data_IF_629094530528
#
_entry.id   IF_629094530528
#
_cell.length_a   1.000
_cell.length_b   1.000
_cell.length_c   1.000
_cell.angle_alpha   90.00
_cell.angle_beta   90.00
_cell.angle_gamma   90.00
#
_symmetry.space_group_name_H-M   'P 1'
#
loop_
_entity.id
_entity.type
_entity.pdbx_description
1 polymer ?
#
# COMPACT_ATOMS: atom_id res chain seq x y z
N UNK A 1 0.44 2.31 -15.01
CA UNK A 1 0.34 3.47 -14.66
C UNK A 1 -0.31 4.46 -14.86
N UNK A 2 -1.35 5.38 -14.30
CA UNK A 2 -2.74 6.02 -14.70
C UNK A 2 -2.36 7.12 -15.72
N UNK A 3 -3.01 7.05 -17.28
CA UNK A 3 -2.64 8.01 -18.21
C UNK A 3 -2.83 9.20 -17.77
N UNK A 4 -1.84 10.48 -17.59
CA UNK A 4 -2.12 12.17 -17.22
C UNK A 4 -3.37 12.59 -18.53
N UNK A 5 -4.07 13.57 -17.92
CA UNK A 5 -4.46 14.44 -18.86
C UNK A 5 -4.16 15.36 -19.55
N UNK A 6 -4.27 15.10 -20.75
CA UNK A 6 -3.28 16.04 -21.75
C UNK A 6 -3.72 17.59 -21.90
N UNK A 7 -2.55 18.74 -22.24
CA UNK A 7 -3.16 19.89 -22.05
C UNK A 7 -4.10 20.18 -23.36
N UNK A 8 -5.51 20.82 -22.29
CA UNK A 8 -6.16 21.51 -23.59
C UNK A 8 -7.43 20.79 -23.77
N UNK A 9 -6.74 18.79 -23.56
CA UNK A 9 -7.65 18.11 -24.34
C UNK A 9 -8.38 17.05 -23.19
N UNK A 10 -9.45 16.29 -23.28
CA UNK A 10 -9.96 15.25 -22.42
C UNK A 10 -9.83 14.17 -22.19
N UNK A 11 -9.56 13.03 -21.21
CA UNK A 11 -9.22 11.41 -21.74
C UNK A 11 -10.74 11.25 -22.06
N UNK A 12 -10.09 10.13 -23.19
CA UNK A 12 -10.89 9.25 -23.81
C UNK A 12 -11.89 8.52 -23.14
N UNK A 13 -12.61 7.73 -22.97
CA UNK A 13 -13.53 6.68 -21.90
C UNK A 13 -12.82 5.61 -22.13
N UNK A 14 -12.15 5.50 -22.71
CA UNK A 14 -11.46 4.11 -22.57
C UNK A 14 -10.52 3.97 -21.66
N UNK A 15 -9.03 5.35 -21.68
CA UNK A 15 -8.09 5.75 -20.66
C UNK A 15 -9.08 6.20 -19.38
N UNK A 16 -10.07 6.46 -19.26
CA UNK A 16 -10.60 6.55 -17.93
C UNK A 16 -11.24 5.36 -17.03
N UNK A 17 -11.79 4.65 -17.75
CA UNK A 17 -11.78 2.93 -17.65
C UNK A 17 -10.65 2.47 -16.90
N UNK A 18 -9.42 2.62 -17.73
CA UNK A 18 -8.22 2.18 -17.45
C UNK A 18 -7.59 2.92 -15.97
N UNK A 19 -7.81 3.78 -15.70
CA UNK A 19 -7.25 4.52 -15.14
C UNK A 19 -8.05 4.55 -14.03
N UNK A 20 -9.25 3.76 -13.80
CA UNK A 20 -10.23 3.71 -12.88
C UNK A 20 -10.00 2.15 -12.36
N UNK A 21 -9.94 1.54 -13.14
CA UNK A 21 -9.14 0.25 -12.95
C UNK A 21 -7.85 0.02 -11.78
N UNK A 22 -6.49 0.86 -12.64
CA UNK A 22 -5.50 0.85 -11.66
C UNK A 22 -5.39 1.54 -10.53
N UNK A 23 -6.53 2.96 -10.25
CA UNK A 23 -6.91 3.45 -9.60
C UNK A 23 -7.85 2.33 -7.95
N UNK A 24 -8.43 1.71 -8.55
CA UNK A 24 -9.29 0.86 -7.43
C UNK A 24 -8.59 -0.55 -6.88
N UNK A 25 -7.27 -0.53 -7.48
CA UNK A 25 -6.35 -1.54 -7.30
C UNK A 25 -5.26 -0.84 -6.20
N UNK A 26 -4.96 0.54 -6.41
CA UNK A 26 -4.01 1.40 -5.64
C UNK A 26 -4.43 1.67 -4.46
N UNK A 27 -5.91 1.95 -4.39
CA UNK A 27 -6.32 1.89 -3.28
C UNK A 27 -6.22 0.48 -2.19
N UNK A 28 -6.22 -0.26 -2.17
CA UNK A 28 -6.61 -1.65 -1.71
C UNK A 28 -4.82 -1.17 -1.08
N UNK A 29 -3.77 -0.89 -1.99
CA UNK A 29 -2.23 -1.28 -1.92
C UNK A 29 -2.17 -0.38 -0.71
N UNK A 30 -2.42 1.14 -0.98
CA UNK A 30 -2.14 2.15 -0.38
C UNK A 30 -2.85 1.74 1.69
N UNK A 31 -3.95 1.71 1.54
CA UNK A 31 -3.98 0.87 2.67
C UNK A 31 -3.61 -0.11 3.09
N UNK A 32 -3.15 -1.32 2.64
CA UNK A 32 -2.07 -1.86 2.85
C UNK A 32 -0.73 -1.24 3.86
N UNK A 33 -0.45 -0.21 2.73
CA UNK A 33 1.06 0.05 3.57
C UNK A 33 0.77 1.11 4.54
N UNK A 34 -0.23 2.01 4.20
CA UNK A 34 -1.17 2.46 5.45
C UNK A 34 -0.71 1.79 6.90
N UNK A 35 -1.05 0.52 6.49
CA UNK A 35 -1.35 -0.02 7.73
C UNK A 35 -0.08 -0.65 8.30
N UNK A 36 0.82 -1.30 7.39
CA UNK A 36 2.46 -1.61 7.71
C UNK A 36 2.86 -0.22 8.44
N UNK A 37 3.01 1.63 7.69
CA UNK A 37 3.63 1.93 8.07
C UNK A 37 3.23 2.52 9.78
N UNK A 38 2.26 1.60 10.36
CA UNK A 38 2.26 1.49 11.98
C UNK A 38 3.07 1.20 12.83
N UNK A 39 3.88 0.15 12.47
CA UNK A 39 5.27 0.03 12.81
C UNK A 39 6.57 1.07 12.12
N UNK A 40 6.34 2.37 13.26
CA UNK A 40 7.15 3.32 13.31
C UNK A 40 8.21 3.06 12.23
N UNK A 41 9.05 2.14 12.63
CA UNK A 41 10.35 1.73 12.47
C UNK A 41 10.72 2.05 10.78
N UNK A 42 9.87 1.44 10.50
CA UNK A 42 8.91 1.64 8.28
C UNK A 42 8.13 2.87 8.19
N UNK A 43 7.96 3.53 9.07
CA UNK A 43 7.37 5.25 8.31
C UNK A 43 8.14 6.31 8.95
N UNK A 44 8.86 6.58 10.14
CA UNK A 44 10.32 7.00 10.57
C UNK A 44 11.40 6.82 9.63
N UNK A 45 12.60 7.50 9.74
CA UNK A 45 13.90 8.01 9.15
C UNK A 45 14.26 6.66 9.77
N UNK A 46 14.79 5.51 9.21
CA UNK A 46 15.68 4.36 9.19
C UNK A 46 17.14 4.62 9.49
N UNK A 47 17.88 4.28 10.78
CA UNK A 47 19.32 4.87 10.85
C UNK A 47 20.17 3.59 11.14
N UNK A 48 19.61 2.30 10.49
CA UNK A 48 20.37 1.24 10.60
C UNK A 48 20.95 0.67 9.22
N UNK A 49 22.19 0.87 9.35
CA UNK A 49 22.96 0.90 7.97
C UNK A 49 23.55 -0.96 7.62
N UNK A 50 23.11 -1.74 8.78
CA UNK A 50 23.36 -3.20 8.71
C UNK A 50 22.87 -3.37 6.87
N UNK A 51 23.11 -4.20 6.00
CA UNK A 51 22.97 -4.80 4.66
C UNK A 51 22.03 -5.46 5.04
N UNK A 52 20.73 -5.58 3.89
CA UNK A 52 19.70 -6.37 4.45
C UNK A 52 18.75 -6.12 5.41
N UNK A 53 19.03 -5.27 6.49
CA UNK A 53 18.01 -5.71 7.65
C UNK A 53 16.73 -4.25 7.19
N UNK A 54 16.59 -3.68 6.41
CA UNK A 54 15.91 -2.78 5.55
C UNK A 54 14.50 -3.89 5.49
N UNK A 55 14.96 -4.85 4.49
CA UNK A 55 14.23 -5.95 3.95
C UNK A 55 13.32 -6.41 5.41
N UNK A 56 14.30 -6.68 5.78
CA UNK A 56 14.13 -7.71 6.88
C UNK A 56 12.99 -6.87 7.79
N UNK A 57 13.08 -5.92 8.01
CA UNK A 57 12.38 -4.88 9.03
C UNK A 57 10.88 -4.74 8.42
N UNK A 58 11.01 -4.46 7.11
CA UNK A 58 9.82 -4.69 6.29
C UNK A 58 9.33 -5.85 6.30
N UNK A 59 9.52 -6.97 6.25
CA UNK A 59 8.89 -8.20 6.28
C UNK A 59 8.39 -8.16 6.96
N UNK A 60 9.05 -7.87 8.69
CA UNK A 60 8.68 -8.26 10.16
C UNK A 60 7.31 -7.24 10.33
N UNK A 61 7.24 -6.15 9.79
CA UNK A 61 6.04 -4.88 9.76
C UNK A 61 5.31 -5.74 8.67
N UNK A 62 5.26 -6.19 7.58
CA UNK A 62 4.40 -6.69 6.79
C UNK A 62 3.34 -8.32 7.54
N UNK A 63 4.55 -8.92 8.32
CA UNK A 63 3.71 -9.57 8.63
C UNK A 63 2.95 -9.57 9.63
N UNK A 64 3.58 -8.44 10.91
CA UNK A 64 2.58 -7.82 11.90
C UNK A 64 1.19 -7.49 11.14
N UNK A 65 1.56 -6.91 10.38
CA UNK A 65 0.01 -6.09 9.97
C UNK A 65 -1.17 -7.16 9.73
N UNK A 66 -0.77 -8.12 9.01
CA UNK A 66 -1.03 -9.47 8.44
C UNK A 66 -2.03 -10.34 9.57
N UNK A 67 -1.02 -10.34 10.68
CA UNK A 67 -1.61 -10.49 11.87
C UNK A 67 -2.60 -10.22 12.56
N UNK A 68 -2.45 -8.88 12.76
CA UNK A 68 -3.49 -7.99 13.17
C UNK A 68 -4.74 -8.33 12.39
N UNK A 69 -4.69 -7.87 10.79
CA UNK A 69 -5.54 -8.14 10.03
C UNK A 69 -6.32 -9.78 9.87
N UNK A 70 -5.67 -10.38 10.35
CA UNK A 70 -6.40 -11.84 10.87
C UNK A 70 -7.14 -11.89 12.36
N UNK A 71 -6.35 -11.20 13.42
CA UNK A 71 -7.46 -11.36 14.55
C UNK A 71 -8.59 -10.56 14.63
N UNK A 72 -8.44 -9.46 13.47
CA UNK A 72 -9.90 -8.37 13.53
C UNK A 72 -10.78 -9.37 12.85
N UNK A 73 -10.31 -10.03 11.70
CA UNK A 73 -11.75 -10.70 10.57
C UNK A 73 -11.77 -11.49 11.93
N UNK A 74 -11.35 -12.24 12.13
CA UNK A 74 -11.72 -13.69 13.70
C UNK A 74 -12.20 -13.13 14.46
N UNK A 75 -12.61 -11.87 14.87
CA UNK A 75 -13.19 -11.82 16.17
C UNK A 75 -14.81 -10.90 15.81
N UNK A 76 -14.88 -10.93 14.20
CA UNK A 76 -16.08 -10.62 13.55
C UNK A 76 -16.71 -12.40 13.02
N UNK A 77 -16.61 -12.90 13.70
CA UNK A 77 -16.91 -14.24 13.03
C UNK A 77 -17.59 -15.43 14.23
N UNK A 78 -17.22 -14.32 15.70
CA UNK A 78 -17.35 -14.90 16.65
C UNK A 78 -18.31 -14.27 17.39
#
# INVERSE_FOLDING_TARGET
>A
MPTRKPKGKNLSEKQKQENREISSFRILVEHAIGGVKRCRIVKDRFRCYKDGFEDTVMLIACGLHNFRISLKNNSIET
#
